data_IF_131472823761
#
_entry.id   IF_131472823761
#
_cell.length_a   1.000
_cell.length_b   1.000
_cell.length_c   1.000
_cell.angle_alpha   90.00
_cell.angle_beta   90.00
_cell.angle_gamma   90.00
#
_symmetry.space_group_name_H-M   'P 1'
#
loop_
_entity.id
_entity.type
_entity.pdbx_description
1 polymer ?
#
# COMPACT_ATOMS: atom_id res chain seq x y z
N UNK A 1 -1.93 -25.88 -46.10
CA UNK A 1 -3.09 -25.20 -46.49
C UNK A 1 -4.22 -25.29 -45.79
N UNK A 2 -5.29 -24.48 -45.49
CA UNK A 2 -6.91 -24.67 -44.49
C UNK A 2 -6.87 -23.32 -44.66
N UNK A 3 -8.41 -23.39 -44.87
CA UNK A 3 -9.26 -21.75 -45.42
C UNK A 3 -10.26 -22.14 -44.53
N UNK A 4 -10.47 -20.51 -43.87
CA UNK A 4 -11.04 -20.87 -42.58
C UNK A 4 -12.67 -20.63 -42.68
N UNK A 5 -13.79 -20.21 -41.47
CA UNK A 5 -14.83 -20.12 -41.44
C UNK A 5 -16.02 -20.69 -41.55
N UNK A 6 -17.03 -20.98 -40.72
CA UNK A 6 -18.64 -20.99 -40.63
C UNK A 6 -18.77 -22.13 -39.65
N UNK A 7 -19.12 -21.30 -38.25
CA UNK A 7 -19.94 -21.77 -37.33
C UNK A 7 -20.44 -20.75 -36.55
N UNK A 8 -21.65 -20.15 -36.17
CA UNK A 8 -22.84 -19.48 -35.55
C UNK A 8 -22.75 -19.87 -33.59
N UNK A 9 -22.63 -18.80 -33.17
CA UNK A 9 -22.25 -18.90 -31.74
C UNK A 9 -23.96 -18.72 -31.32
N UNK A 10 -25.01 -19.78 -31.02
CA UNK A 10 -25.71 -19.69 -30.26
C UNK A 10 -25.94 -19.16 -28.96
N UNK A 11 -26.84 -17.88 -28.92
CA UNK A 11 -26.68 -17.31 -27.37
C UNK A 11 -27.67 -18.03 -26.42
N UNK A 12 -27.49 -18.72 -25.37
CA UNK A 12 -27.85 -19.41 -24.46
C UNK A 12 -28.17 -18.41 -23.64
N UNK A 13 -29.91 -18.26 -22.74
CA UNK A 13 -30.42 -17.26 -22.41
C UNK A 13 -30.24 -17.04 -20.82
N UNK A 14 -30.71 -15.70 -20.09
CA UNK A 14 -30.54 -15.78 -18.70
C UNK A 14 -31.32 -16.59 -18.11
N UNK A 15 -30.74 -17.34 -16.61
CA UNK A 15 -31.98 -17.71 -15.74
C UNK A 15 -32.04 -16.93 -14.91
N UNK A 16 -33.47 -16.91 -14.54
CA UNK A 16 -33.95 -15.88 -13.57
C UNK A 16 -34.29 -17.10 -12.85
N UNK A 17 -34.67 -16.60 -11.13
CA UNK A 17 -34.20 -17.45 -9.61
C UNK A 17 -33.65 -16.34 -8.72
N UNK A 18 -34.32 -15.27 -7.97
CA UNK A 18 -34.80 -15.95 -6.46
C UNK A 18 -34.12 -15.96 -5.64
N UNK A 19 -33.81 -15.46 -4.22
CA UNK A 19 -35.34 -14.84 -3.70
C UNK A 19 -34.90 -15.25 -1.79
N UNK A 20 -35.05 -14.34 -0.97
CA UNK A 20 -34.58 -14.39 0.69
C UNK A 20 -33.45 -14.50 1.19
N UNK A 21 -33.14 -13.60 2.64
CA UNK A 21 -34.13 -13.48 3.11
C UNK A 21 -34.18 -14.07 4.31
N UNK A 22 -33.52 -13.81 5.53
CA UNK A 22 -33.21 -14.52 6.81
C UNK A 22 -32.19 -14.06 7.87
N UNK A 23 -32.93 -13.52 8.97
CA UNK A 23 -32.73 -12.48 10.22
C UNK A 23 -32.49 -13.40 11.07
N UNK A 24 -31.36 -13.48 11.92
CA UNK A 24 -31.81 -13.59 13.29
C UNK A 24 -30.53 -14.75 14.18
N UNK A 25 -30.21 -14.59 15.15
CA UNK A 25 -29.77 -15.27 16.35
C UNK A 25 -28.44 -15.26 17.08
N UNK A 26 -28.74 -14.45 18.33
CA UNK A 26 -28.21 -13.92 19.54
C UNK A 26 -27.71 -14.61 20.45
N UNK A 27 -27.35 -14.97 21.29
CA UNK A 27 -26.70 -15.50 22.41
C UNK A 27 -25.31 -15.67 23.20
N UNK A 28 -25.30 -14.89 24.04
CA UNK A 28 -25.34 -14.91 25.13
C UNK A 28 -24.90 -15.74 26.53
N UNK A 29 -23.40 -15.55 26.71
CA UNK A 29 -23.16 -16.64 27.60
C UNK A 29 -22.34 -15.92 28.67
N UNK A 30 -22.84 -15.67 30.03
CA UNK A 30 -21.83 -14.92 31.06
C UNK A 30 -21.95 -15.95 31.79
N UNK A 31 -20.98 -16.40 32.67
CA UNK A 31 -20.93 -16.76 34.08
C UNK A 31 -19.26 -16.96 34.21
N UNK A 32 -18.99 -17.00 35.51
CA UNK A 32 -18.50 -16.42 36.78
C UNK A 32 -17.24 -16.77 37.45
N UNK A 33 -16.66 -15.62 38.04
CA UNK A 33 -15.26 -16.16 39.03
C UNK A 33 -15.07 -17.02 40.22
N UNK A 34 -15.07 -17.19 40.89
CA UNK A 34 -13.81 -16.76 41.72
C UNK A 34 -12.85 -17.52 42.22
N UNK A 35 -11.36 -16.46 42.95
CA UNK A 35 -10.47 -16.94 43.84
C UNK A 35 -9.54 -15.73 43.85
N UNK A 36 -8.96 -15.02 44.86
CA UNK A 36 -9.12 -15.18 46.32
C UNK A 36 -6.98 -15.05 46.12
N UNK A 37 -6.18 -14.43 47.06
CA UNK A 37 -6.47 -13.36 48.27
C UNK A 37 -4.99 -13.63 48.50
N UNK A 38 -4.67 -11.85 49.20
CA UNK A 38 -3.51 -12.31 50.44
C UNK A 38 -3.04 -10.78 50.24
N UNK A 39 -2.35 -9.68 50.78
CA UNK A 39 -2.45 -8.83 52.10
C UNK A 39 -0.88 -8.77 52.11
N UNK A 40 -0.09 -7.86 52.70
CA UNK A 40 -0.16 -6.83 53.37
C UNK A 40 1.06 -5.57 53.37
N UNK A 41 1.06 -4.55 54.54
CA UNK A 41 0.34 -2.88 54.21
C UNK A 41 1.72 -2.13 54.25
N UNK A 42 1.48 -0.73 54.22
CA UNK A 42 2.32 0.26 55.28
C UNK A 42 1.68 1.52 54.65
N UNK A 43 1.43 2.41 55.84
CA UNK A 43 1.37 3.21 56.34
C UNK A 43 1.15 4.76 55.75
N UNK A 44 0.41 5.48 55.68
CA UNK A 44 0.30 6.78 56.13
C UNK A 44 1.11 8.20 56.39
N UNK A 45 1.34 9.04 55.70
CA UNK A 45 0.38 10.05 56.46
C UNK A 45 0.04 11.79 55.80
N UNK A 46 -1.07 11.82 55.36
CA UNK A 46 -1.40 13.71 55.60
C UNK A 46 -1.08 14.16 56.60
N UNK A 47 -0.35 15.76 56.49
CA UNK A 47 -1.83 16.82 56.77
C UNK A 47 -1.26 18.39 56.05
N UNK A 48 -2.18 18.71 55.22
CA UNK A 48 -2.68 19.86 56.23
C UNK A 48 -2.13 21.02 55.08
N UNK A 49 -2.67 21.81 54.60
CA UNK A 49 -3.22 23.21 54.69
C UNK A 49 -1.80 24.47 53.78
N UNK A 50 -1.75 24.93 52.94
CA UNK A 50 -1.58 26.33 52.73
C UNK A 50 -1.83 27.15 51.44
N UNK A 51 -3.02 27.59 50.95
CA UNK A 51 -2.71 29.20 50.44
C UNK A 51 -2.00 29.42 49.12
N UNK A 52 -3.04 30.32 48.26
CA UNK A 52 -3.02 30.94 47.32
C UNK A 52 -1.20 31.55 47.14
N UNK A 53 -1.49 31.93 45.69
CA UNK A 53 -1.13 32.82 45.04
C UNK A 53 -0.78 32.42 43.45
N UNK A 54 -1.11 33.41 42.75
CA UNK A 54 -0.68 33.76 40.91
C UNK A 54 0.42 34.21 41.15
N UNK A 55 1.46 34.01 40.28
CA UNK A 55 2.70 34.57 39.76
C UNK A 55 3.21 34.00 38.36
N UNK A 56 3.42 35.33 37.88
CA UNK A 56 4.51 35.02 36.49
C UNK A 56 5.76 34.66 35.86
N UNK A 57 6.09 34.23 35.74
CA UNK A 57 7.11 34.00 34.69
C UNK A 57 8.60 33.74 35.76
N UNK A 58 9.50 32.94 34.91
CA UNK A 58 10.85 32.97 34.73
C UNK A 58 11.71 31.89 34.39
N UNK A 59 12.29 31.62 32.90
CA UNK A 59 12.93 30.84 31.78
C UNK A 59 14.03 30.07 32.69
N UNK A 60 13.49 28.69 32.23
CA UNK A 60 14.16 26.94 32.22
C UNK A 60 14.44 26.20 31.45
N UNK A 61 15.48 26.38 30.66
CA UNK A 61 15.92 25.13 29.76
C UNK A 61 15.32 23.92 29.62
N UNK A 62 14.78 23.70 28.58
CA UNK A 62 14.44 22.34 28.20
C UNK A 62 15.11 21.77 26.89
N UNK A 63 15.96 20.97 27.00
CA UNK A 63 16.66 20.02 26.17
C UNK A 63 15.59 19.56 24.86
N UNK A 64 16.51 19.92 23.81
CA UNK A 64 16.11 19.59 22.25
C UNK A 64 15.75 17.98 22.19
N UNK A 65 14.18 17.76 22.48
CA UNK A 65 13.63 16.18 22.59
C UNK A 65 13.50 16.34 20.41
N UNK A 66 14.47 15.44 19.85
CA UNK A 66 14.74 15.24 18.51
C UNK A 66 13.11 14.91 18.20
N UNK A 67 12.05 15.67 17.93
CA UNK A 67 10.75 15.41 17.12
C UNK A 67 11.04 14.81 15.62
N UNK A 68 11.04 13.36 15.44
CA UNK A 68 10.44 13.01 14.13
C UNK A 68 9.14 13.44 13.49
N UNK A 69 9.32 14.89 12.63
CA UNK A 69 8.37 15.22 12.21
C UNK A 69 8.00 14.62 11.34
N UNK A 70 6.49 14.16 11.51
CA UNK A 70 5.47 13.47 11.04
C UNK A 70 5.25 14.16 9.56
N UNK A 71 5.81 13.80 8.36
CA UNK A 71 5.31 14.01 6.94
C UNK A 71 4.50 13.60 6.54
N UNK A 72 3.68 14.65 6.48
CA UNK A 72 2.00 14.41 5.83
C UNK A 72 2.02 14.90 4.75
N UNK A 73 1.92 14.08 2.93
CA UNK A 73 1.84 14.55 1.81
C UNK A 73 0.53 14.28 1.78
N UNK A 74 -0.28 15.33 0.69
CA UNK A 74 -1.77 14.98 0.17
C UNK A 74 -1.67 14.27 -0.93
N UNK A 75 -1.92 12.58 -1.35
CA UNK A 75 -2.73 11.79 -2.16
C UNK A 75 -4.27 12.21 -2.44
N UNK A 76 -4.39 12.36 -4.02
CA UNK A 76 -5.18 11.82 -4.61
C UNK A 76 -5.39 10.68 -5.21
N UNK A 77 -6.96 9.97 -4.38
CA UNK A 77 -7.23 8.38 -4.68
C UNK A 77 -7.93 8.91 -5.58
N UNK A 78 -8.21 7.87 -6.98
CA UNK A 78 -8.77 7.84 -7.58
C UNK A 78 -9.40 9.36 -8.84
N UNK A 79 -10.88 9.22 -8.98
CA UNK A 79 -11.46 10.01 -9.77
C UNK A 79 -11.75 10.88 -8.50
N UNK A 80 -11.69 10.80 -7.39
CA UNK A 80 -11.95 11.58 -6.10
C UNK A 80 -11.56 12.91 -6.43
N UNK A 81 -11.88 14.61 -6.68
CA UNK A 81 -11.65 15.57 -6.41
C UNK A 81 -10.68 15.99 -4.69
N UNK A 82 -10.88 15.02 -3.89
CA UNK A 82 -10.41 15.07 -2.49
C UNK A 82 -9.32 14.23 -2.80
N UNK A 83 -8.64 14.80 -1.95
CA UNK A 83 -6.77 14.47 -1.25
C UNK A 83 -6.66 13.60 0.17
N UNK A 84 -5.97 12.36 0.09
CA UNK A 84 -6.29 11.81 1.80
C UNK A 84 -4.59 13.02 2.43
N UNK A 85 -4.61 12.75 3.49
CA UNK A 85 -3.50 13.30 4.13
C UNK A 85 -3.00 12.05 4.25
N UNK A 86 -1.84 11.57 4.24
CA UNK A 86 -0.89 10.38 3.72
C UNK A 86 0.26 10.50 4.89
N UNK A 87 0.58 9.50 5.95
CA UNK A 87 1.61 10.01 6.80
C UNK A 87 2.58 8.89 6.78
N UNK A 88 3.80 9.16 6.51
CA UNK A 88 4.99 8.04 7.28
C UNK A 88 5.31 7.51 8.97
N UNK A 89 5.23 6.83 9.16
CA UNK A 89 4.54 5.77 10.58
C UNK A 89 3.28 6.30 11.56
N UNK A 90 2.39 6.38 10.31
CA UNK A 90 0.51 6.43 10.55
C UNK A 90 0.82 5.39 11.27
N UNK A 91 -0.22 4.57 12.22
CA UNK A 91 -0.66 3.98 12.87
C UNK A 91 -2.00 3.13 12.42
N UNK A 92 -3.17 3.55 11.58
CA UNK A 92 -3.96 2.99 10.80
C UNK A 92 -4.24 3.71 9.66
N UNK A 93 -4.92 2.90 8.90
CA UNK A 93 -5.85 3.00 7.69
C UNK A 93 -6.82 3.58 8.51
N UNK A 94 -7.85 4.36 7.51
CA UNK A 94 -9.32 4.97 7.97
C UNK A 94 -10.26 3.37 8.39
N UNK A 95 -11.48 3.46 8.84
CA UNK A 95 -12.16 2.55 8.96
C UNK A 95 -12.30 1.72 7.71
N UNK A 96 -12.16 0.55 7.36
CA UNK A 96 -13.11 -0.32 6.28
C UNK A 96 -14.42 0.53 5.77
N UNK A 97 -14.48 0.59 4.51
CA UNK A 97 -15.64 0.55 4.28
C UNK A 97 -15.83 0.48 2.74
N UNK A 98 -17.12 0.61 2.27
CA UNK A 98 -17.40 0.09 0.82
C UNK A 98 -17.17 1.30 -0.39
N UNK A 99 -16.60 0.60 -1.37
CA UNK A 99 -16.21 1.68 -2.45
C UNK A 99 -17.57 2.12 -3.10
N UNK A 100 -18.21 3.33 -3.47
CA UNK A 100 -19.35 3.79 -3.67
C UNK A 100 -19.27 3.43 -5.08
N UNK A 101 -20.40 3.36 -6.10
CA UNK A 101 -20.99 3.08 -7.48
C UNK A 101 -20.23 4.56 -8.07
N UNK A 102 -19.55 4.17 -8.92
CA UNK A 102 -19.30 5.45 -10.63
C UNK A 102 -17.42 5.63 -10.11
N UNK A 103 -17.29 4.94 -9.08
CA UNK A 103 -15.50 4.88 -8.33
C UNK A 103 -14.92 3.69 -9.06
N UNK A 104 -13.85 3.92 -8.96
CA UNK A 104 -13.20 2.70 -9.40
C UNK A 104 -12.95 1.96 -8.88
N UNK A 105 -13.00 0.08 -8.93
CA UNK A 105 -14.07 -0.63 -8.05
C UNK A 105 -14.40 -0.74 -7.26
N UNK A 106 -16.35 -0.22 -7.62
CA UNK A 106 -17.07 -0.01 -6.74
C UNK A 106 -17.69 -1.39 -6.12
N UNK A 107 -17.87 -1.37 -5.14
CA UNK A 107 -18.26 -2.30 -4.46
C UNK A 107 -17.27 -3.31 -4.07
N UNK A 108 -16.39 -2.78 -3.99
CA UNK A 108 -15.01 -3.73 -2.91
C UNK A 108 -14.82 -2.45 -1.83
N UNK A 109 -14.43 -3.16 -0.25
CA UNK A 109 -13.84 -2.68 0.93
C UNK A 109 -12.59 -1.78 0.37
N UNK A 110 -12.57 -0.72 0.82
CA UNK A 110 -11.16 -0.05 1.29
C UNK A 110 -10.82 0.64 2.54
N UNK A 111 -9.69 0.20 2.92
CA UNK A 111 -9.25 0.89 4.26
C UNK A 111 -9.72 -0.88 5.70
N UNK A 112 -9.38 0.10 6.83
CA UNK A 112 -9.48 -1.14 7.95
C UNK A 112 -7.86 -1.86 8.37
N UNK A 113 -6.77 -2.08 7.35
CA UNK A 113 -5.86 -1.75 7.74
C UNK A 113 -4.79 -1.33 8.60
N UNK A 114 -4.10 -1.97 9.35
CA UNK A 114 -3.45 -1.54 10.80
C UNK A 114 -2.00 -1.42 9.77
N UNK A 115 -0.68 -0.76 10.71
CA UNK A 115 0.34 -0.95 11.12
C UNK A 115 1.01 -2.43 11.07
N UNK A 116 0.37 -3.27 12.15
CA UNK A 116 0.82 -4.40 12.30
C UNK A 116 0.31 -5.55 11.12
N UNK A 117 -0.29 -5.11 10.09
CA UNK A 117 -0.74 -5.98 8.87
C UNK A 117 0.12 -5.49 7.81
N UNK A 118 1.12 -4.82 7.69
CA UNK A 118 2.19 -4.39 6.79
C UNK A 118 2.70 -5.55 6.37
N UNK A 119 3.61 -6.34 6.90
CA UNK A 119 4.13 -7.49 6.35
C UNK A 119 3.48 -8.75 5.50
N UNK A 120 3.83 -8.82 4.49
CA UNK A 120 3.53 -9.61 3.34
C UNK A 120 4.42 -10.83 3.77
N UNK A 121 4.52 -11.60 2.32
CA UNK A 121 5.50 -13.01 2.11
C UNK A 121 5.93 -12.35 0.87
N UNK A 122 7.13 -13.32 0.40
CA UNK A 122 7.39 -12.78 -0.94
C UNK A 122 6.26 -13.48 -2.03
N UNK A 123 5.16 -14.01 -1.54
CA UNK A 123 4.11 -14.33 -2.45
C UNK A 123 3.41 -12.98 -2.52
N UNK A 124 2.97 -12.38 -4.25
CA UNK A 124 2.03 -11.56 -4.70
C UNK A 124 0.53 -12.03 -4.27
N UNK A 125 0.01 -10.98 -3.43
CA UNK A 125 -1.36 -11.23 -3.13
C UNK A 125 -1.29 -11.29 -1.04
N UNK A 126 -0.36 -11.69 -0.99
CA UNK A 126 0.01 -11.58 0.69
C UNK A 126 0.05 -10.41 1.32
N UNK A 127 -0.21 -10.37 2.89
CA UNK A 127 -0.47 -8.90 3.34
C UNK A 127 -1.74 -8.41 3.46
N UNK A 128 -2.53 -9.49 2.83
CA UNK A 128 -4.04 -9.39 3.39
C UNK A 128 -4.65 -9.76 4.62
N UNK A 129 -5.18 -8.87 5.41
CA UNK A 129 -6.23 -9.01 6.55
C UNK A 129 -7.03 -10.33 6.15
N UNK A 130 -6.90 -11.52 6.97
CA UNK A 130 -7.68 -12.66 6.47
C UNK A 130 -8.03 -13.64 5.63
N UNK A 131 -7.04 -13.21 4.39
CA UNK A 131 -6.83 -13.49 3.11
C UNK A 131 -5.76 -14.17 2.76
N UNK A 132 -5.86 -15.66 2.33
CA UNK A 132 -4.41 -16.31 2.49
C UNK A 132 -4.35 -16.76 0.57
N UNK A 133 -3.76 -16.93 0.07
CA UNK A 133 -3.65 -17.49 -1.72
C UNK A 133 -2.66 -16.66 -2.32
N UNK A 134 -2.46 -17.25 -4.11
CA UNK A 134 -1.85 -15.86 -4.80
C UNK A 134 -2.69 -14.70 -5.52
N UNK A 135 -2.01 -13.96 -5.58
CA UNK A 135 -3.48 -12.90 -6.14
C UNK A 135 -3.65 -11.96 -5.83
N UNK A 136 -4.00 -10.88 -6.34
CA UNK A 136 -4.64 -9.73 -5.98
C UNK A 136 -6.23 -9.65 -6.48
N UNK A 137 -6.65 -10.24 -7.37
CA UNK A 137 -8.06 -10.25 -7.88
C UNK A 137 -8.98 -9.96 -6.92
N UNK A 138 -10.14 -9.07 -7.29
CA UNK A 138 -11.11 -8.64 -6.18
C UNK A 138 -11.26 -8.49 -4.77
N UNK A 139 -9.99 -8.16 -4.21
CA UNK A 139 -9.30 -8.50 -3.18
C UNK A 139 -9.63 -7.25 -1.94
N UNK A 140 -10.38 -6.08 -3.03
CA UNK A 140 -10.45 -4.98 -1.29
C UNK A 140 -8.95 -4.33 -1.40
N UNK A 141 -8.81 -3.31 -0.39
CA UNK A 141 -7.76 -2.08 -0.28
C UNK A 141 -7.98 -1.83 0.89
N UNK A 142 -7.04 -2.91 1.89
CA UNK A 142 -7.35 -2.65 3.39
C UNK A 142 -6.24 -1.26 3.89
N UNK A 143 -5.26 -0.54 3.04
CA UNK A 143 -4.81 0.67 2.72
C UNK A 143 -4.97 1.30 2.08
N UNK A 144 -5.90 1.38 1.32
CA UNK A 144 -6.70 2.04 -0.14
C UNK A 144 -5.67 2.30 -1.44
N UNK A 145 -4.10 2.25 -1.02
CA UNK A 145 -3.42 1.70 -2.19
C UNK A 145 -3.68 0.37 -2.89
N UNK A 146 -3.97 0.44 -4.27
CA UNK A 146 -3.95 -0.85 -5.34
C UNK A 146 -2.63 -1.02 -5.67
N UNK A 147 -2.52 -2.48 -5.27
CA UNK A 147 -1.66 -3.84 -5.86
C UNK A 147 -1.05 -3.68 -6.99
N UNK A 148 0.50 -3.39 -7.30
CA UNK A 148 1.62 -3.71 -8.37
C UNK A 148 0.79 -4.30 -9.12
N UNK A 149 0.79 -3.79 -10.43
CA UNK A 149 1.18 -4.67 -11.59
C UNK A 149 1.91 -5.43 -12.35
N UNK A 150 2.19 -6.08 -12.30
CA UNK A 150 3.44 -6.89 -12.96
C UNK A 150 3.45 -7.29 -14.59
N UNK A 151 4.03 -6.69 -15.12
CA UNK A 151 4.14 -6.88 -16.64
C UNK A 151 3.34 -8.28 -16.68
N UNK A 152 2.69 -8.74 -17.63
CA UNK A 152 2.93 -10.29 -18.31
C UNK A 152 3.74 -10.80 -18.17
N UNK A 153 4.41 -11.19 -17.98
CA UNK A 153 5.72 -12.27 -17.54
C UNK A 153 5.63 -13.27 -18.51
N UNK A 154 6.46 -12.38 -19.72
CA UNK A 154 7.13 -13.14 -21.45
C UNK A 154 7.83 -14.32 -20.82
N UNK A 155 7.61 -15.62 -20.26
CA UNK A 155 8.24 -16.84 -20.37
C UNK A 155 7.66 -17.75 -19.21
N UNK A 156 6.42 -17.30 -18.41
CA UNK A 156 5.44 -18.28 -17.75
C UNK A 156 4.58 -18.40 -18.51
N UNK A 157 3.99 -19.53 -19.21
CA UNK A 157 3.20 -20.03 -20.37
C UNK A 157 1.20 -19.82 -19.85
N UNK A 158 0.86 -19.95 -20.52
CA UNK A 158 -0.55 -18.73 -20.64
C UNK A 158 -1.36 -18.65 -19.69
N UNK A 159 -0.99 -19.92 -18.64
CA UNK A 159 -2.20 -19.89 -17.23
C UNK A 159 -0.96 -20.27 -15.90
N UNK A 160 0.30 -20.03 -15.66
CA UNK A 160 1.17 -20.16 -14.77
C UNK A 160 1.48 -19.34 -13.42
N UNK A 161 1.30 -17.97 -14.21
CA UNK A 161 1.61 -16.68 -13.77
C UNK A 161 0.40 -15.22 -13.73
N UNK A 162 -0.74 -15.99 -14.31
CA UNK A 162 -2.20 -14.74 -14.79
C UNK A 162 -2.07 -14.29 -13.30
N UNK A 163 -1.88 -14.40 -12.27
CA UNK A 163 -2.16 -13.97 -11.09
C UNK A 163 -1.30 -12.49 -10.44
N UNK A 164 -0.35 -12.37 -11.24
CA UNK A 164 0.70 -11.44 -11.26
C UNK A 164 0.42 -10.04 -11.91
N UNK A 165 -0.50 -10.62 -13.09
CA UNK A 165 -0.47 -9.65 -13.88
C UNK A 165 -2.10 -9.17 -14.21
N UNK A 166 -3.19 -9.71 -12.91
CA UNK A 166 -4.54 -9.71 -12.85
C UNK A 166 -5.19 -9.02 -13.61
N UNK A 167 -5.34 -9.65 -15.36
CA UNK A 167 -6.22 -9.13 -16.04
C UNK A 167 -6.19 -7.96 -16.62
N UNK A 168 -5.28 -7.17 -16.14
CA UNK A 168 -5.64 -5.77 -16.41
C UNK A 168 -6.21 -4.66 -15.06
N UNK A 169 -6.66 -4.95 -14.08
CA UNK A 169 -7.72 -4.93 -13.40
C UNK A 169 -7.37 -3.68 -12.52
N UNK A 170 -6.25 -3.55 -12.37
CA UNK A 170 -5.54 -2.45 -11.47
C UNK A 170 -4.55 -1.44 -12.47
N UNK A 171 -5.08 -1.72 -13.76
CA UNK A 171 -4.55 -0.85 -15.29
C UNK A 171 -2.77 -1.13 -15.05
N UNK A 172 -2.45 0.12 -15.81
CA UNK A 172 -1.29 -0.23 -16.39
C UNK A 172 -0.04 0.53 -15.35
N UNK A 173 1.12 0.31 -15.03
CA UNK A 173 2.32 0.88 -14.33
C UNK A 173 1.88 2.47 -14.44
N UNK A 174 2.10 2.83 -16.06
CA UNK A 174 1.53 4.35 -16.29
C UNK A 174 0.40 5.08 -15.73
N UNK A 175 -0.07 4.12 -15.24
CA UNK A 175 -1.74 4.77 -14.86
C UNK A 175 -1.91 5.41 -13.61
N UNK A 176 -2.15 6.98 -14.00
CA UNK A 176 -1.97 7.91 -13.00
C UNK A 176 -3.18 8.27 -12.06
N UNK A 177 -4.40 7.21 -12.07
CA UNK A 177 -5.73 6.93 -11.28
C UNK A 177 -5.29 6.54 -10.34
N UNK A 178 -3.88 5.50 -10.19
CA UNK A 178 -3.54 4.66 -8.77
C UNK A 178 -3.89 6.17 -7.75
N UNK A 179 -3.89 5.40 -6.56
CA UNK A 179 -3.38 6.42 -5.33
C UNK A 179 -2.01 6.42 -5.54
N UNK A 180 -1.33 7.47 -5.26
CA UNK A 180 0.11 8.18 -5.16
C UNK A 180 0.67 8.37 -6.56
N UNK A 181 -0.58 8.07 -7.75
CA UNK A 181 0.44 8.07 -9.21
C UNK A 181 0.97 7.11 -10.17
N UNK A 182 1.44 6.97 -10.64
CA UNK A 182 1.79 6.01 -11.36
C UNK A 182 3.28 5.36 -10.67
N UNK A 183 2.99 3.87 -11.11
CA UNK A 183 4.03 2.81 -10.73
C UNK A 183 5.87 3.67 -10.53
N UNK A 184 6.74 3.75 -9.83
CA UNK A 184 7.71 4.13 -9.98
C UNK A 184 8.93 2.43 -9.15
N UNK A 185 9.95 3.09 -9.22
CA UNK A 185 10.87 2.26 -8.38
C UNK A 185 12.14 2.78 -7.91
N UNK A 186 12.27 2.93 -6.75
CA UNK A 186 14.04 3.47 -6.57
C UNK A 186 15.12 2.12 -6.24
N UNK A 187 16.17 2.60 -6.59
CA UNK A 187 17.91 1.78 -6.67
C UNK A 187 18.61 1.93 -5.37
N UNK A 188 18.89 0.72 -4.60
CA UNK A 188 19.87 1.17 -3.49
C UNK A 188 21.02 -0.07 -3.41
N UNK A 189 21.94 0.33 -4.07
CA UNK A 189 22.79 -0.72 -4.12
C UNK A 189 23.63 -0.60 -2.53
N UNK A 190 23.81 -1.77 -2.48
CA UNK A 190 24.56 -2.41 -0.94
C UNK A 190 25.98 -2.66 -1.26
N UNK A 191 26.26 -3.24 -2.26
CA UNK A 191 27.71 -4.05 -3.11
C UNK A 191 27.64 -3.50 -4.24
N UNK A 192 29.01 -4.06 -4.57
CA UNK A 192 29.05 -3.66 -6.42
C UNK A 192 28.19 -5.53 -7.33
N UNK A 193 28.07 -5.90 -6.29
CA UNK A 193 27.48 -7.32 -6.67
C UNK A 193 25.68 -7.31 -6.13
N UNK A 194 25.27 -6.56 -5.31
CA UNK A 194 23.97 -6.27 -4.33
C UNK A 194 23.13 -5.32 -4.73
N UNK A 195 22.32 -4.90 -5.33
CA UNK A 195 21.43 -4.08 -5.55
C UNK A 195 19.59 -4.29 -5.25
N UNK A 196 19.42 -3.67 -4.09
CA UNK A 196 17.83 -3.61 -3.89
C UNK A 196 17.20 -2.79 -4.41
N UNK A 197 16.03 -2.92 -4.73
CA UNK A 197 14.83 -1.91 -5.76
C UNK A 197 14.12 -1.84 -4.46
N UNK A 198 13.13 -0.98 -3.74
CA UNK A 198 12.04 -0.51 -3.69
C UNK A 198 10.92 -0.42 -4.92
N UNK A 199 9.88 -0.56 -5.00
CA UNK A 199 8.83 -0.40 -6.02
C UNK A 199 7.16 -0.44 -5.54
N UNK A 200 6.97 1.02 -5.56
CA UNK A 200 5.32 1.49 -5.32
C UNK A 200 4.76 1.89 -6.04
N UNK A 201 3.57 2.82 -5.51
CA UNK A 201 3.40 4.21 -6.70
C UNK A 201 4.33 5.32 -6.53
N UNK A 202 4.41 6.28 -7.23
CA UNK A 202 5.76 7.33 -7.20
C UNK A 202 5.69 8.57 -5.76
N UNK A 203 4.44 8.38 -5.32
CA UNK A 203 4.18 9.46 -4.06
C UNK A 203 4.53 8.62 -2.74
N UNK A 204 4.51 7.13 -2.63
CA UNK A 204 5.10 6.01 -1.86
C UNK A 204 6.25 6.20 -1.87
N UNK A 205 7.31 5.71 -2.91
CA UNK A 205 8.84 5.52 -3.91
C UNK A 205 9.23 7.17 -2.63
N UNK A 206 8.69 8.56 -3.46
CA UNK A 206 9.62 9.55 -2.80
C UNK A 206 9.53 9.69 -1.62
N UNK A 207 8.38 9.35 -0.77
CA UNK A 207 8.22 9.05 0.79
C UNK A 207 9.27 8.04 1.42
N UNK A 208 9.40 7.31 0.98
CA UNK A 208 10.07 5.94 1.53
C UNK A 208 11.54 6.20 1.12
N UNK A 209 12.10 7.13 -0.25
CA UNK A 209 13.66 7.34 0.05
C UNK A 209 13.91 8.37 1.06
N UNK A 210 13.51 9.52 1.24
CA UNK A 210 13.82 10.15 2.78
C UNK A 210 13.70 9.66 3.91
N UNK A 211 12.85 8.89 3.82
CA UNK A 211 12.84 7.96 5.26
C UNK A 211 14.13 6.87 5.62
N UNK A 212 14.04 6.07 4.27
CA UNK A 212 15.36 5.05 3.92
C UNK A 212 16.67 6.05 4.03
N UNK A 213 16.80 6.69 3.54
CA UNK A 213 18.07 7.44 3.50
C UNK A 213 18.55 8.43 5.29
N UNK A 214 17.42 8.59 5.51
CA UNK A 214 17.18 8.92 6.81
C UNK A 214 17.77 7.63 8.20
N UNK A 215 17.57 6.53 7.72
CA UNK A 215 17.44 5.25 9.13
C UNK A 215 18.84 4.46 8.46
N UNK A 216 18.92 4.24 7.00
CA UNK A 216 19.86 3.02 6.91
C UNK A 216 21.13 3.75 5.33
N UNK A 217 21.30 5.02 5.73
CA UNK A 217 22.63 5.19 4.54
C UNK A 217 23.80 5.21 4.97
N UNK A 218 24.05 4.98 6.37
CA UNK A 218 25.12 4.35 6.71
C UNK A 218 25.10 2.84 5.97
N UNK A 219 24.56 2.11 5.19
CA UNK A 219 24.99 0.92 4.18
C UNK A 219 24.87 1.26 3.03
N UNK A 220 25.07 1.78 2.38
CA UNK A 220 24.87 2.16 1.07
C UNK A 220 26.22 2.42 0.08
N UNK A 221 26.70 1.70 -0.49
CA UNK A 221 27.64 1.94 -1.46
C UNK A 221 26.85 2.92 -2.92
N UNK A 222 27.58 4.36 -2.93
CA UNK A 222 27.22 5.25 -3.90
C UNK A 222 27.69 4.94 -5.29
N UNK A 223 27.11 4.45 -6.36
CA UNK A 223 27.23 4.95 -7.61
C UNK A 223 26.51 5.72 -8.64
N UNK A 224 27.35 6.37 -9.11
CA UNK A 224 25.98 8.08 -9.21
C UNK A 224 24.74 7.49 -10.50
N UNK A 225 23.67 8.27 -10.29
CA UNK A 225 22.18 8.22 -10.92
C UNK A 225 23.00 7.71 -12.53
N UNK A 226 22.01 6.69 -12.41
CA UNK A 226 21.42 6.27 -13.97
C UNK A 226 20.67 7.12 -15.00
N UNK A 227 20.81 7.67 -16.21
CA UNK A 227 20.25 8.53 -16.66
C UNK A 227 18.70 8.63 -16.97
N UNK A 228 17.82 8.06 -15.72
CA UNK A 228 16.57 8.01 -16.34
C UNK A 228 15.79 8.90 -14.82
N UNK A 229 16.75 9.06 -13.76
CA UNK A 229 16.18 9.09 -12.85
C UNK A 229 14.89 10.25 -12.59
N UNK A 230 14.25 10.34 -12.49
CA UNK A 230 13.30 11.43 -11.69
C UNK A 230 13.98 12.36 -10.41
N UNK A 231 14.40 13.34 -11.22
CA UNK A 231 14.94 14.45 -10.24
C UNK A 231 14.54 15.46 -9.24
N UNK A 232 14.59 14.84 -8.36
CA UNK A 232 14.00 15.98 -7.06
C UNK A 232 14.96 16.90 -6.57
N UNK A 233 14.47 18.10 -7.70
CA UNK A 233 15.55 19.04 -7.34
C UNK A 233 15.13 19.83 -5.80
N UNK A 234 16.03 18.86 -4.92
CA UNK A 234 17.14 19.63 -3.65
C UNK A 234 17.95 20.80 -4.19
N UNK A 235 18.00 21.81 -3.81
CA UNK A 235 18.87 22.68 -3.49
C UNK A 235 20.05 22.25 -3.03
N UNK A 236 21.41 22.76 -3.02
CA UNK A 236 22.62 22.69 -2.35
C UNK A 236 22.58 21.99 -1.36
N UNK A 237 23.32 21.14 -0.99
CA UNK A 237 23.98 20.22 -0.56
C UNK A 237 24.35 18.70 -0.47
N UNK A 238 24.72 18.35 -1.38
CA UNK A 238 25.01 16.50 -2.42
C UNK A 238 24.94 15.58 -0.86
N UNK A 239 24.20 15.29 -0.35
CA UNK A 239 24.24 14.24 -0.14
C UNK A 239 23.71 12.93 -1.32
N UNK A 240 24.12 11.91 -1.56
CA UNK A 240 23.73 11.40 -3.40
C UNK A 240 22.53 10.40 -2.82
N UNK A 241 21.74 11.09 -3.77
CA UNK A 241 19.95 10.43 -3.40
C UNK A 241 19.54 9.34 -4.04
N UNK A 242 19.15 8.32 -4.13
CA UNK A 242 18.33 7.03 -4.67
C UNK A 242 17.32 8.13 -5.51
N UNK A 243 16.93 8.27 -6.64
CA UNK A 243 15.80 8.62 -7.28
C UNK A 243 14.50 8.02 -7.92
N UNK A 244 13.78 7.91 -7.55
CA UNK A 244 12.43 7.05 -8.32
C UNK A 244 12.58 7.39 -9.82
N UNK A 245 12.37 6.05 -10.60
CA UNK A 245 12.60 6.19 -11.97
C UNK A 245 10.84 5.55 -12.16
N UNK A 246 10.49 6.05 -13.42
CA UNK A 246 9.06 5.28 -13.84
C UNK A 246 9.31 4.24 -14.36
N UNK A 247 8.38 3.24 -13.65
CA UNK A 247 8.00 1.88 -14.28
C UNK A 247 7.27 1.71 -15.40
N UNK A 248 7.81 1.34 -16.42
CA UNK A 248 7.60 1.28 -17.81
C UNK A 248 7.37 -0.41 -17.52
N UNK A 249 6.36 -0.87 -18.59
CA UNK A 249 5.66 -1.94 -19.16
C UNK A 249 6.77 -2.57 -19.89
N UNK A 250 8.60 -2.50 -20.13
CA UNK A 250 9.16 -2.89 -20.77
C UNK A 250 10.00 -4.08 -20.18
N UNK A 251 9.49 -5.02 -20.86
CA UNK A 251 11.09 -6.37 -20.06
C UNK A 251 12.05 -5.77 -20.98
N UNK A 252 12.97 -5.02 -19.62
CA UNK A 252 14.50 -4.65 -19.63
C UNK A 252 15.19 -5.20 -18.31
N UNK A 253 16.29 -5.44 -18.32
CA UNK A 253 17.36 -5.89 -17.51
C UNK A 253 17.26 -5.16 -16.13
N UNK A 254 17.04 -3.99 -16.45
CA UNK A 254 16.85 -2.78 -15.55
C UNK A 254 15.55 -2.28 -14.72
N UNK A 255 14.42 -3.06 -15.26
CA UNK A 255 13.18 -3.37 -14.53
C UNK A 255 13.37 -4.30 -13.28
N UNK A 256 12.59 -3.92 -12.28
CA UNK A 256 12.71 -5.04 -11.05
C UNK A 256 11.33 -5.86 -11.74
N UNK A 257 11.31 -7.33 -11.75
CA UNK A 257 10.12 -8.58 -11.75
C UNK A 257 10.24 -9.11 -10.74
N UNK A 258 8.90 -9.96 -11.36
CA UNK A 258 8.45 -10.71 -9.52
C UNK A 258 9.33 -11.30 -8.88
N UNK A 259 9.56 -12.09 -9.54
CA UNK A 259 10.49 -13.25 -9.03
C UNK A 259 11.63 -12.51 -8.46
N UNK A 260 11.91 -11.27 -8.15
CA UNK A 260 12.79 -10.83 -7.60
C UNK A 260 12.31 -10.58 -6.31
N UNK A 261 11.12 -10.49 -5.37
CA UNK A 261 10.78 -9.77 -4.59
C UNK A 261 11.09 -10.72 -3.26
N UNK A 262 11.28 -10.11 -2.61
CA UNK A 262 12.05 -11.00 -1.25
C UNK A 262 10.90 -10.14 -0.04
N UNK A 263 10.14 -9.49 -0.36
CA UNK A 263 9.39 -9.24 0.23
C UNK A 263 8.33 -8.16 -0.25
N UNK A 264 7.21 -8.83 0.45
CA UNK A 264 5.71 -7.49 0.16
C UNK A 264 5.69 -7.00 0.71
N UNK A 265 4.75 -5.93 0.95
CA UNK A 265 3.91 -4.80 2.33
C UNK A 265 3.17 -4.14 2.09
N UNK A 266 1.86 -4.04 2.84
CA UNK A 266 0.73 -3.24 2.50
C UNK A 266 -0.23 -3.92 1.22
N UNK A 267 -0.48 -4.78 1.65
CA UNK A 267 -1.00 -5.60 0.99
C UNK A 267 -0.16 -5.83 -0.66
N UNK A 268 0.75 -6.00 -0.68
CA UNK A 268 1.39 -6.13 -2.14
C UNK A 268 1.10 -4.65 -3.11
N UNK A 269 1.04 -3.33 -2.47
CA UNK A 269 1.23 -2.36 -2.97
C UNK A 269 2.57 -1.76 -2.65
N UNK A 270 3.49 -2.35 -1.95
CA UNK A 270 4.67 -1.95 -1.76
C UNK A 270 5.49 -3.31 -1.68
N UNK A 271 6.81 -3.44 -2.57
CA UNK A 271 7.74 -4.36 -2.58
C UNK A 271 8.71 -3.67 -2.85
N UNK A 272 9.58 -5.04 -2.06
CA UNK A 272 11.18 -4.56 -1.93
C UNK A 272 12.04 -6.26 -2.31
N UNK A 273 12.76 -5.71 -3.69
CA UNK A 273 13.41 -6.88 -4.28
C UNK A 273 14.93 -6.64 -4.70
N UNK A 274 15.01 -7.66 -4.88
CA UNK A 274 17.07 -7.92 -4.99
C UNK A 274 17.28 -8.92 -6.73
N UNK A 275 17.92 -7.76 -6.66
CA UNK A 275 18.73 -7.81 -8.40
C UNK A 275 18.52 -9.34 -8.57
N UNK A 276 19.99 -9.97 -7.68
CA UNK A 276 20.66 -11.34 -7.66
C UNK A 276 19.31 -12.65 -7.51
N UNK A 277 18.62 -12.09 -7.30
CA UNK A 277 17.02 -13.42 -6.35
C UNK A 277 16.56 -13.30 -7.46
N UNK A 278 15.73 -15.06 -7.55
CA UNK A 278 15.39 -15.54 -8.70
C UNK A 278 14.37 -16.81 -8.24
N UNK A 279 13.31 -16.36 -7.66
CA UNK A 279 12.42 -16.97 -6.87
C UNK A 279 11.22 -17.93 -7.81
N UNK A 280 11.89 -19.25 -8.42
CA UNK A 280 10.89 -20.45 -9.06
C UNK A 280 9.72 -19.99 -8.60
N UNK A 281 9.40 -20.13 -7.45
CA UNK A 281 8.23 -20.40 -6.79
C UNK A 281 7.05 -19.53 -7.04
N UNK A 282 7.22 -17.82 -8.06
CA UNK A 282 6.62 -17.18 -8.74
C UNK A 282 6.20 -17.19 -9.60
N UNK A 283 6.74 -18.59 -10.60
CA UNK A 283 6.22 -18.93 -11.61
C UNK A 283 5.47 -20.33 -11.37
N UNK A 284 5.39 -20.50 -10.17
CA UNK A 284 4.79 -22.00 -10.08
C UNK A 284 3.07 -22.05 -10.10
N UNK A 285 2.43 -22.89 -11.25
CA UNK A 285 1.16 -23.25 -10.72
C UNK A 285 0.73 -23.58 -9.36
N UNK A 286 1.31 -23.94 -8.67
CA UNK A 286 0.82 -25.09 -7.22
C UNK A 286 1.03 -23.75 -5.99
N UNK A 287 -0.12 -23.52 -5.24
CA UNK A 287 -0.04 -22.36 -4.48
C UNK A 287 0.52 -22.95 -2.92
N UNK A 288 1.48 -21.94 -2.47
CA UNK A 288 1.99 -22.89 -1.66
C UNK A 288 3.52 -23.31 -1.90
N UNK A 289 3.98 -23.17 -3.31
CA UNK A 289 4.98 -23.22 -3.50
C UNK A 289 6.27 -22.72 -2.64
N UNK A 290 7.17 -23.88 -1.94
CA UNK A 290 8.14 -23.10 -1.56
C UNK A 290 9.14 -21.79 -1.99
N UNK A 291 9.61 -20.92 -1.68
CA UNK A 291 10.34 -20.10 -2.10
C UNK A 291 11.64 -20.36 -2.34
N UNK A 292 12.39 -19.88 -2.92
CA UNK A 292 13.97 -20.08 -3.32
C UNK A 292 14.40 -19.71 -1.88
N UNK A 293 15.73 -20.35 -1.78
CA UNK A 293 16.83 -19.32 -1.26
C UNK A 293 17.10 -18.19 -1.60
N UNK A 294 17.09 -17.38 -0.50
CA UNK A 294 17.83 -16.01 -0.41
C UNK A 294 19.23 -16.31 -1.10
N UNK A 295 19.68 -14.89 -1.94
CA UNK A 295 21.65 -16.06 -2.52
C UNK A 295 22.22 -15.34 -1.09
N UNK A 296 23.38 -16.18 -1.36
CA UNK A 296 23.99 -15.57 0.12
C UNK A 296 25.17 -14.34 -0.65
N UNK A 297 24.20 -13.51 0.80
CA UNK A 297 24.72 -12.19 1.19
C UNK A 297 25.81 -11.81 2.16
N UNK A 298 26.46 -11.06 2.17
CA UNK A 298 27.15 -10.39 2.74
C UNK A 298 26.66 -10.22 4.44
N UNK A 299 27.38 -9.85 5.41
CA UNK A 299 26.73 -9.50 6.82
C UNK A 299 26.37 -8.30 6.17
N UNK A 300 27.40 -7.30 5.71
CA UNK A 300 26.75 -6.15 5.66
C UNK A 300 25.40 -6.04 4.44
N UNK A 301 25.14 -6.44 3.92
CA UNK A 301 24.08 -6.15 2.87
C UNK A 301 22.59 -7.23 3.19
N UNK A 302 23.02 -8.28 4.31
CA UNK A 302 21.96 -8.23 5.23
C UNK A 302 21.51 -7.38 6.57
N UNK A 303 22.06 -6.78 7.26
CA UNK A 303 22.17 -5.91 7.70
C UNK A 303 21.63 -4.82 6.90
N UNK A 304 21.76 -4.44 6.08
CA UNK A 304 21.23 -3.64 4.99
C UNK A 304 19.35 -3.96 4.50
N UNK A 305 19.72 -5.04 4.09
CA UNK A 305 18.57 -5.39 3.80
C UNK A 305 17.25 -5.43 5.17
N UNK A 306 17.54 -5.59 6.09
CA UNK A 306 17.25 -5.53 7.57
C UNK A 306 16.29 -4.21 7.63
N UNK A 307 17.66 -2.89 8.10
CA UNK A 307 16.97 -2.08 7.46
C UNK A 307 16.25 -1.27 6.58
N UNK A 308 16.29 -1.71 5.32
CA UNK A 308 15.17 -1.60 4.59
C UNK A 308 13.86 -2.42 5.26
N UNK A 309 13.71 -3.10 5.42
CA UNK A 309 12.30 -3.96 5.88
C UNK A 309 11.58 -3.42 7.03
N UNK A 310 12.84 -3.15 7.84
CA UNK A 310 12.08 -2.71 8.80
C UNK A 310 11.64 -1.03 9.13
N UNK A 311 12.30 -0.25 7.92
CA UNK A 311 11.93 1.29 7.88
C UNK A 311 10.79 1.27 6.57
N UNK A 312 10.89 0.34 5.64
CA UNK A 312 9.97 0.42 4.67
C UNK A 312 8.29 0.04 5.55
N UNK A 313 8.56 -0.87 6.55
CA UNK A 313 7.43 -1.34 7.32
C UNK A 313 6.88 -0.38 8.46
N UNK A 314 8.12 0.23 8.96
CA UNK A 314 7.39 1.32 9.86
C UNK A 314 6.77 2.56 8.84
N UNK A 315 7.77 3.20 8.16
CA UNK A 315 7.29 4.23 7.07
C UNK A 315 6.62 4.46 6.25
N UNK A 316 5.80 2.97 5.25
CA UNK A 316 4.94 3.20 4.83
C UNK A 316 4.03 4.12 4.69
N UNK A 317 3.55 4.84 4.05
CA UNK A 317 2.84 5.88 3.86
C UNK A 317 1.26 5.26 3.75
N UNK A 318 0.51 5.42 4.96
CA UNK A 318 -0.74 5.17 5.48
C UNK A 318 -1.24 6.48 5.18
N UNK A 319 -3.06 6.47 4.91
CA UNK A 319 -3.74 7.17 5.04
C UNK A 319 -4.25 7.46 6.50
N UNK A 320 -4.33 8.72 7.06
CA UNK A 320 -4.59 9.12 8.50
C UNK A 320 -6.21 8.16 8.40
N UNK A 321 -6.10 7.80 9.83
CA UNK A 321 -7.63 7.69 10.30
C UNK A 321 -8.69 8.69 10.43
N UNK A 322 -8.37 10.55 10.70
CA UNK A 322 -8.85 11.40 10.62
C UNK A 322 -9.39 11.99 9.26
N UNK A 323 -8.73 11.22 8.53
CA UNK A 323 -9.36 11.33 6.99
C UNK A 323 -10.89 10.49 7.00
N UNK A 324 -11.54 10.48 7.23
CA UNK A 324 -12.84 9.88 6.89
C UNK A 324 -12.97 9.46 5.32
N UNK A 325 -12.71 7.94 4.93
CA UNK A 325 -13.57 7.61 3.63
C UNK A 325 -14.33 8.28 3.15
N UNK A 326 -14.34 9.73 3.59
CA UNK A 326 -16.07 10.39 3.07
C UNK A 326 -15.57 10.97 1.92
N UNK A 327 -16.14 10.03 0.65
CA UNK A 327 -16.26 9.92 -0.36
C UNK A 327 -17.38 10.53 -0.92
N UNK A 328 -17.42 11.73 -1.11
CA UNK A 328 -19.00 12.36 -1.22
C UNK A 328 -19.09 11.98 -2.93
N UNK A 329 -20.37 11.24 -2.71
CA UNK A 329 -21.42 11.18 -3.95
C UNK A 329 -21.18 12.15 -4.80
N UNK A 330 -20.59 12.61 -5.76
CA UNK A 330 -20.69 13.92 -6.94
C UNK A 330 -22.00 13.63 -7.40
N UNK A 331 -22.75 14.97 -7.34
CA UNK A 331 -23.85 15.24 -7.87
C UNK A 331 -23.78 15.45 -9.31
N UNK A 332 -23.86 14.20 -9.77
CA UNK A 332 -24.28 13.79 -11.14
C UNK A 332 -25.43 14.05 -11.44
N UNK A 333 -26.50 14.13 -10.65
CA UNK A 333 -27.48 14.04 -10.53
C UNK A 333 -28.18 15.65 -11.22
N UNK A 334 -27.28 16.83 -11.05
CA UNK A 334 -27.49 18.04 -11.71
C UNK A 334 -27.62 18.55 -12.55
N UNK A 335 -26.49 17.83 -13.55
CA UNK A 335 -25.86 18.19 -15.04
C UNK A 335 -27.08 17.23 -15.79
N UNK A 336 -27.98 16.68 -15.49
CA UNK A 336 -29.33 15.69 -16.13
C UNK A 336 -30.21 16.50 -15.62
N UNK A 337 -30.65 17.32 -14.47
CA UNK A 337 -32.03 17.86 -14.68
C UNK A 337 -32.01 19.45 -15.16
N UNK A 338 -30.42 19.76 -15.50
CA UNK A 338 -30.20 20.51 -16.45
C UNK A 338 -30.46 20.65 -17.69
N UNK A 339 -30.12 19.68 -18.35
CA UNK A 339 -30.38 19.24 -20.15
C UNK A 339 -31.91 18.60 -19.93
N UNK A 340 -32.39 18.17 -19.16
CA UNK A 340 -34.07 17.84 -19.22
C UNK A 340 -34.67 19.56 -18.86
N UNK A 341 -34.13 20.77 -18.18
CA UNK A 341 -34.92 21.86 -18.10
C UNK A 341 -34.56 22.55 -19.49
N UNK A 342 -33.42 22.56 -20.45
CA UNK A 342 -32.94 23.06 -21.60
C UNK A 342 -33.99 22.47 -22.93
N UNK A 343 -33.87 21.08 -22.70
CA UNK A 343 -35.09 20.94 -23.69
C UNK A 343 -36.91 20.83 -23.66
N UNK A 344 -37.32 21.01 -21.92
CA UNK A 344 -38.36 21.13 -22.44
C UNK A 344 -38.93 22.87 -22.21
N UNK A 345 -37.74 23.64 -22.11
CA UNK A 345 -38.06 25.15 -22.50
C UNK A 345 -38.28 25.05 -24.29
N UNK A 346 -37.24 24.35 -25.12
CA UNK A 346 -36.78 24.57 -26.30
C UNK A 346 -37.74 23.61 -27.20
N UNK A 347 -38.58 22.95 -26.29
CA UNK A 347 -39.66 22.11 -26.57
C UNK A 347 -41.30 23.39 -26.67
N UNK A 348 -41.23 24.63 -26.44
CA UNK A 348 -42.07 25.57 -25.83
C UNK A 348 -42.20 26.69 -26.50
N UNK A 349 -41.14 26.82 -26.81
CA UNK A 349 -40.57 27.74 -28.36
C UNK A 349 -41.26 27.22 -29.63
#
# INVERSE_FOLDING_TARGET
MYVPFLSTRKTLGRRKGGGGGGKGGGGGGKSSSPGKSSSSPGKSSSPGKSSSSSGKSSSGSSSSSSSSSTKSKPIKSGSSTKYHSVTSYGRAAPAAAIIPAGQFFAGRTAGGGTRSQIFGSRTFGSGYPGVTGRGVAGRGFPFVFWPLAWPLAIGGGVGAAAYLSSGGEYGEPNNSTRPGGPMAYATFPASSTTTFRLMSDNSTVLSLIDDINANCSKYFTFTAPAPNALSKTSAEGSTPFASPYSFNNASGPANPQPEQVIQYYRASTVALTLDSYNNSATYSQTDGAPDSALPNLSTTDLVFMDCLNQTIAAAAPMINASSRVGVSSSNIGMLGLGWMFVWWVMAML
#
